data_IF_587250168809
#
_entry.id   IF_587250168809
#
_cell.length_a   1.000
_cell.length_b   1.000
_cell.length_c   1.000
_cell.angle_alpha   90.00
_cell.angle_beta   90.00
_cell.angle_gamma   90.00
#
_symmetry.space_group_name_H-M   'P 1'
#
loop_
_entity.id
_entity.type
_entity.pdbx_description
1 polymer ?
#
# COMPACT_ATOMS: atom_id res chain seq x y z
N UNK A 1 12.55 -37.45 -8.82
CA UNK A 1 13.35 -37.09 -7.63
C UNK A 1 12.80 -36.16 -6.59
N UNK A 2 12.10 -35.89 -5.37
CA UNK A 2 11.96 -35.31 -4.22
C UNK A 2 13.27 -34.36 -3.73
N UNK A 3 13.87 -33.55 -4.53
CA UNK A 3 14.56 -32.29 -4.13
C UNK A 3 14.21 -32.06 -2.50
N UNK A 4 14.44 -32.82 -1.76
CA UNK A 4 15.08 -32.50 -0.51
C UNK A 4 15.61 -31.26 0.09
N UNK A 5 14.98 -30.18 -0.43
CA UNK A 5 15.13 -29.01 -0.20
C UNK A 5 15.19 -28.39 1.44
N UNK A 6 15.89 -28.18 2.42
CA UNK A 6 15.90 -28.11 3.66
C UNK A 6 14.61 -27.10 3.92
N UNK A 7 14.53 -27.28 5.02
CA UNK A 7 13.25 -26.44 5.51
C UNK A 7 13.72 -24.83 5.32
N UNK A 8 13.03 -23.83 4.83
CA UNK A 8 14.02 -22.37 4.88
C UNK A 8 14.26 -22.18 6.64
N UNK A 9 15.21 -21.32 6.54
CA UNK A 9 15.51 -20.62 7.97
C UNK A 9 14.09 -20.40 8.84
N UNK A 10 13.36 -19.12 7.24
CA UNK A 10 11.94 -18.79 8.21
C UNK A 10 11.02 -19.99 8.88
N UNK A 11 10.64 -21.22 8.11
CA UNK A 11 9.66 -22.57 7.91
C UNK A 11 10.33 -23.04 9.62
N UNK A 12 11.59 -22.93 9.56
CA UNK A 12 11.94 -23.99 11.12
C UNK A 12 12.05 -22.53 11.78
N UNK A 13 12.40 -21.18 11.74
CA UNK A 13 11.99 -20.23 12.93
C UNK A 13 10.45 -20.46 13.36
N UNK A 14 9.65 -20.57 12.34
CA UNK A 14 8.21 -20.34 12.56
C UNK A 14 7.83 -21.97 12.96
N UNK A 15 8.49 -23.22 12.94
CA UNK A 15 8.56 -24.52 13.43
C UNK A 15 8.54 -24.09 15.11
N UNK A 16 9.87 -23.37 15.12
CA UNK A 16 10.42 -22.72 16.96
C UNK A 16 8.94 -22.36 17.29
N UNK A 17 8.37 -21.44 16.92
CA UNK A 17 7.44 -20.46 17.52
C UNK A 17 6.15 -21.36 18.08
N UNK A 18 6.12 -22.17 16.80
CA UNK A 18 4.73 -22.97 17.02
C UNK A 18 4.88 -23.97 18.47
N UNK A 19 6.37 -24.33 18.60
CA UNK A 19 6.56 -25.34 19.41
C UNK A 19 7.20 -24.34 20.73
N UNK A 20 7.08 -23.05 20.96
CA UNK A 20 7.28 -22.31 21.97
C UNK A 20 5.98 -22.45 22.94
N UNK A 21 4.91 -23.29 22.73
CA UNK A 21 3.86 -23.06 23.51
C UNK A 21 3.14 -21.77 24.48
N UNK A 22 3.14 -21.68 25.50
CA UNK A 22 3.06 -20.83 26.07
C UNK A 22 3.78 -19.45 26.69
N UNK A 23 4.87 -19.68 25.86
CA UNK A 23 6.02 -18.60 26.47
C UNK A 23 5.79 -17.75 25.14
N UNK A 24 5.44 -16.37 25.58
CA UNK A 24 4.44 -15.27 24.51
C UNK A 24 5.77 -14.80 23.81
N UNK A 25 7.14 -14.51 25.13
CA UNK A 25 8.34 -13.98 24.96
C UNK A 25 9.06 -14.63 23.55
N UNK A 26 8.96 -15.91 23.56
CA UNK A 26 9.39 -17.44 22.79
C UNK A 26 8.91 -16.86 21.88
N UNK A 27 7.43 -17.18 21.68
CA UNK A 27 6.60 -17.11 20.10
C UNK A 27 7.38 -15.76 19.55
N UNK A 28 7.54 -14.47 19.76
CA UNK A 28 7.18 -13.58 19.66
C UNK A 28 8.74 -13.14 18.90
N UNK A 29 9.80 -13.83 19.33
CA UNK A 29 11.36 -13.44 19.40
C UNK A 29 11.54 -14.57 17.97
N UNK A 30 10.59 -15.92 18.25
CA UNK A 30 10.94 -16.86 17.06
C UNK A 30 10.11 -16.14 15.96
N UNK A 31 9.10 -15.45 15.48
CA UNK A 31 8.10 -14.86 14.78
C UNK A 31 9.12 -13.77 14.26
N UNK A 32 9.90 -13.15 15.14
CA UNK A 32 10.62 -11.97 14.69
C UNK A 32 11.44 -12.44 13.79
N UNK A 33 12.35 -13.41 14.33
CA UNK A 33 13.60 -14.04 13.41
C UNK A 33 12.98 -15.09 12.24
N UNK A 34 11.51 -15.42 11.96
CA UNK A 34 10.91 -16.08 10.73
C UNK A 34 10.79 -15.09 9.59
N UNK A 35 10.53 -13.87 10.48
CA UNK A 35 9.93 -12.44 9.02
C UNK A 35 11.19 -12.10 8.21
N UNK A 36 12.40 -12.00 9.36
CA UNK A 36 13.35 -11.25 9.00
C UNK A 36 13.90 -12.19 8.04
N UNK A 37 14.24 -13.68 8.23
CA UNK A 37 14.79 -14.51 7.26
C UNK A 37 13.80 -15.17 5.86
N UNK A 38 12.88 -14.61 6.14
CA UNK A 38 11.88 -14.84 4.78
C UNK A 38 12.85 -13.91 3.80
N UNK A 39 12.81 -15.01 2.44
CA UNK A 39 13.55 -14.49 1.58
C UNK A 39 12.38 -14.30 0.18
N UNK A 40 11.16 -14.38 0.51
CA UNK A 40 9.93 -14.55 -0.74
C UNK A 40 8.99 -14.02 0.03
N UNK A 41 7.84 -13.76 -0.59
CA UNK A 41 6.06 -13.09 0.33
C UNK A 41 5.58 -15.00 0.64
N UNK A 42 5.82 -15.83 -0.06
CA UNK A 42 5.41 -17.12 0.30
C UNK A 42 6.13 -17.86 1.83
N UNK A 43 7.58 -17.39 1.78
CA UNK A 43 7.76 -17.73 2.83
C UNK A 43 7.64 -16.98 4.19
N UNK A 44 7.24 -15.63 3.58
CA UNK A 44 6.57 -14.59 4.97
C UNK A 44 5.31 -14.94 5.44
N UNK A 45 3.97 -15.53 4.50
CA UNK A 45 2.83 -15.79 4.77
C UNK A 45 2.74 -17.26 5.08
N UNK A 46 3.82 -17.64 5.18
CA UNK A 46 3.94 -19.29 6.02
C UNK A 46 4.42 -19.55 7.03
N UNK A 47 5.09 -17.73 7.82
CA UNK A 47 5.63 -17.44 8.94
C UNK A 47 4.21 -16.88 9.77
N UNK A 48 2.87 -16.91 9.08
CA UNK A 48 1.89 -16.55 9.88
C UNK A 48 1.24 -17.89 9.79
N UNK A 49 0.66 -18.19 11.41
CA UNK A 49 -0.09 -19.41 11.56
C UNK A 49 -0.75 -19.91 10.52
N UNK A 50 -1.30 -21.28 10.16
CA UNK A 50 -1.90 -21.59 9.03
C UNK A 50 -3.58 -21.00 9.31
N UNK A 51 -4.16 -21.01 10.01
CA UNK A 51 -5.23 -20.63 10.91
C UNK A 51 -5.95 -19.07 10.07
N UNK A 52 -4.89 -18.24 10.29
CA UNK A 52 -4.97 -16.56 9.88
C UNK A 52 -4.27 -16.56 8.42
N UNK A 53 -3.48 -17.58 7.66
CA UNK A 53 -2.87 -17.62 6.20
C UNK A 53 -4.26 -16.74 5.10
N UNK A 54 -5.14 -17.64 5.25
CA UNK A 54 -6.44 -17.40 4.78
C UNK A 54 -6.90 -15.63 4.88
N UNK A 55 -7.07 -15.86 6.00
CA UNK A 55 -7.80 -14.25 6.54
C UNK A 55 -7.34 -13.33 6.05
N UNK A 56 -5.67 -13.64 6.29
CA UNK A 56 -4.48 -12.10 5.92
C UNK A 56 -4.25 -12.17 4.41
N UNK A 57 -4.09 -13.32 3.91
CA UNK A 57 -3.78 -13.43 2.25
C UNK A 57 -4.35 -12.07 1.43
N UNK A 58 -5.73 -12.07 1.50
CA UNK A 58 -6.62 -10.63 0.49
C UNK A 58 -5.99 -9.79 0.97
N UNK A 59 -5.76 -9.24 2.25
CA UNK A 59 -5.26 -8.07 2.83
C UNK A 59 -4.02 -7.89 2.55
N UNK A 60 -2.67 -9.25 2.29
CA UNK A 60 -1.41 -8.91 1.87
C UNK A 60 -1.54 -8.73 0.67
N UNK A 61 -2.61 -8.98 -0.15
CA UNK A 61 -1.95 -8.87 -1.81
C UNK A 61 -2.55 -7.68 -1.84
N UNK A 62 -3.61 -6.80 -0.97
CA UNK A 62 -4.10 -5.66 -1.03
C UNK A 62 -2.72 -4.62 -0.82
N UNK A 63 -2.03 -5.23 -0.33
CA UNK A 63 -1.13 -3.99 0.19
C UNK A 63 -0.03 -4.32 -0.54
N UNK A 64 0.22 -4.97 -1.27
CA UNK A 64 1.19 -5.14 -2.25
C UNK A 64 0.55 -3.98 -3.39
N UNK A 65 -0.44 -4.47 -4.06
CA UNK A 65 -1.18 -3.60 -5.00
C UNK A 65 -1.04 -2.22 -4.65
N UNK A 66 -1.16 -1.98 -2.99
CA UNK A 66 -0.81 -0.77 -3.04
C UNK A 66 0.37 -0.19 -2.94
N UNK A 67 1.68 -0.95 -2.47
CA UNK A 67 2.71 -0.82 -2.80
C UNK A 67 3.73 -0.48 -4.40
N UNK A 68 2.67 -1.42 -4.94
CA UNK A 68 3.03 -1.23 -6.21
C UNK A 68 2.45 -0.24 -7.17
N UNK A 69 1.17 0.47 -6.37
CA UNK A 69 0.75 1.61 -7.09
C UNK A 69 1.48 3.15 -6.43
N UNK A 70 2.23 2.97 -5.33
CA UNK A 70 2.80 4.24 -4.95
C UNK A 70 4.53 4.25 -5.48
N UNK A 71 4.98 3.25 -5.34
CA UNK A 71 6.04 2.93 -6.31
C UNK A 71 6.44 3.80 -8.12
N UNK A 72 5.16 3.66 -8.50
CA UNK A 72 4.69 3.38 -9.92
C UNK A 72 4.49 5.48 -9.67
N UNK A 73 3.82 5.67 -8.77
CA UNK A 73 3.28 7.06 -8.58
C UNK A 73 4.71 8.14 -8.39
N UNK A 74 5.61 7.47 -7.38
CA UNK A 74 6.84 7.58 -6.92
C UNK A 74 7.61 8.14 -8.26
N UNK A 75 7.70 7.11 -9.26
CA UNK A 75 8.74 7.20 -10.31
C UNK A 75 7.93 8.07 -11.37
N UNK A 76 6.68 8.52 -11.43
CA UNK A 76 5.91 9.30 -12.37
C UNK A 76 6.05 10.43 -11.68
N UNK A 77 5.90 10.95 -10.59
CA UNK A 77 6.69 12.16 -9.79
C UNK A 77 8.01 12.08 -10.03
N UNK A 78 8.88 11.72 -10.10
CA UNK A 78 10.25 11.94 -10.66
C UNK A 78 10.84 11.88 -11.60
N UNK A 79 10.17 12.05 -12.58
CA UNK A 79 9.89 12.11 -14.21
C UNK A 79 9.19 13.79 -14.63
N UNK A 80 8.13 13.85 -13.57
CA UNK A 80 7.56 15.12 -13.29
C UNK A 80 8.60 16.63 -13.76
N UNK A 81 9.17 16.22 -12.28
CA UNK A 81 10.18 17.08 -11.63
C UNK A 81 11.28 17.02 -12.65
N UNK A 82 11.72 15.82 -13.28
CA UNK A 82 12.96 16.02 -14.58
C UNK A 82 12.65 16.96 -15.54
N UNK A 83 11.46 16.77 -16.12
CA UNK A 83 10.47 17.38 -17.05
C UNK A 83 10.81 18.90 -16.86
N UNK A 84 10.49 19.48 -15.27
CA UNK A 84 10.44 20.68 -15.22
C UNK A 84 11.78 21.15 -15.14
N UNK A 85 13.15 20.65 -14.59
CA UNK A 85 14.17 20.69 -14.45
C UNK A 85 14.95 21.11 -16.14
N UNK A 86 14.71 19.79 -16.94
CA UNK A 86 15.18 19.95 -17.88
C UNK A 86 14.28 21.55 -18.94
N UNK A 87 13.20 21.79 -18.11
CA UNK A 87 12.76 22.92 -19.73
C UNK A 87 11.48 22.17 -20.70
N UNK A 88 11.34 20.62 -20.19
CA UNK A 88 10.86 20.42 -21.24
C UNK A 88 9.23 19.35 -20.60
N UNK A 89 8.89 19.04 -21.50
CA UNK A 89 7.20 18.59 -21.21
C UNK A 89 6.88 16.75 -21.28
N UNK A 90 6.60 16.84 -20.20
CA UNK A 90 5.76 15.27 -20.53
C UNK A 90 4.88 14.92 -22.17
N UNK A 91 4.75 13.94 -22.77
CA UNK A 91 4.67 13.73 -24.04
C UNK A 91 3.06 14.68 -24.44
N UNK A 92 2.07 14.10 -22.77
CA UNK A 92 0.90 14.54 -23.23
C UNK A 92 0.29 16.19 -22.84
N UNK A 93 1.52 17.02 -22.22
CA UNK A 93 1.56 18.49 -22.17
C UNK A 93 1.94 18.98 -23.72
N UNK A 94 3.20 18.09 -23.86
CA UNK A 94 3.86 18.07 -25.41
C UNK A 94 2.76 18.25 -26.75
N UNK A 95 1.97 17.33 -26.44
CA UNK A 95 1.16 16.86 -27.83
C UNK A 95 -0.14 18.28 -27.51
N UNK A 96 -0.43 19.21 -26.88
CA UNK A 96 -1.28 20.06 -27.03
C UNK A 96 -0.75 21.01 -28.05
N UNK A 97 -2.42 20.77 -28.74
CA UNK A 97 -2.49 22.11 -30.15
C UNK A 97 -2.11 23.01 -29.63
N UNK A 98 -0.83 24.07 -30.40
CA UNK A 98 -1.37 25.66 -30.15
C UNK A 98 -2.48 26.12 -30.80
N UNK A 99 -3.76 26.68 -30.77
CA UNK A 99 -4.54 26.90 -31.54
C UNK A 99 -4.07 28.41 -32.63
N UNK A 100 -3.02 29.00 -32.08
CA UNK A 100 -2.78 30.41 -32.42
C UNK A 100 -1.97 30.29 -33.37
N UNK A 101 -0.92 29.01 -33.44
CA UNK A 101 0.47 28.70 -34.30
C UNK A 101 -0.43 28.41 -36.24
N UNK A 102 -1.61 27.86 -36.13
CA UNK A 102 -2.37 27.73 -36.94
C UNK A 102 -3.49 28.93 -37.81
N UNK A 103 -3.19 29.83 -36.82
CA UNK A 103 -3.74 31.48 -37.83
C UNK A 103 -3.06 31.97 -38.49
N UNK A 104 -3.55 32.08 -40.03
CA UNK A 104 -2.81 32.89 -40.64
C UNK A 104 -3.55 33.98 -40.83
N UNK A 105 -3.11 35.46 -40.67
CA UNK A 105 -3.66 36.94 -41.06
C UNK A 105 -3.43 37.34 -42.40
N UNK A 106 -4.52 37.51 -42.99
CA UNK A 106 -4.20 38.02 -44.18
C UNK A 106 -3.66 39.46 -44.56
N UNK A 107 -3.02 39.43 -46.16
CA UNK A 107 -1.89 40.44 -45.82
C UNK A 107 -2.22 41.85 -45.47
N UNK A 108 -3.58 42.41 -45.44
CA UNK A 108 -3.60 43.90 -44.60
C UNK A 108 -3.91 43.86 -42.98
N UNK A 109 -3.95 42.58 -42.44
CA UNK A 109 -3.93 42.59 -41.40
C UNK A 109 -3.10 41.82 -40.42
N UNK A 110 -1.48 41.87 -41.26
CA UNK A 110 -0.78 41.03 -40.63
C UNK A 110 -0.11 41.85 -39.60
N UNK A 111 0.33 43.61 -39.90
CA UNK A 111 1.48 43.59 -39.00
C UNK A 111 0.43 44.36 -37.81
N UNK A 112 -1.03 44.29 -37.87
CA UNK A 112 -1.56 45.13 -37.41
C UNK A 112 -1.96 44.17 -35.86
N UNK A 113 -1.80 42.81 -36.44
CA UNK A 113 -2.21 41.53 -35.48
C UNK A 113 -1.06 40.58 -35.25
N UNK A 114 0.40 41.05 -35.68
CA UNK A 114 1.70 39.84 -35.25
C UNK A 114 1.51 40.29 -34.07
N UNK A 115 1.51 41.07 -33.31
CA UNK A 115 2.22 41.44 -31.70
C UNK A 115 1.13 40.83 -30.86
N UNK A 116 0.26 40.76 -31.16
CA UNK A 116 -1.30 40.10 -30.44
C UNK A 116 -0.47 38.73 -30.58
N UNK A 117 -0.81 38.01 -31.98
CA UNK A 117 -0.60 36.48 -32.38
C UNK A 117 0.78 36.05 -31.37
N UNK A 118 1.39 36.65 -31.42
CA UNK A 118 2.74 36.67 -30.31
C UNK A 118 2.78 36.51 -28.68
N UNK A 119 1.71 36.64 -28.53
CA UNK A 119 1.36 37.00 -27.18
C UNK A 119 0.73 35.88 -26.70
N UNK A 120 -0.12 35.41 -27.67
CA UNK A 120 -1.35 34.28 -27.47
C UNK A 120 -0.36 32.96 -27.04
N UNK A 121 0.70 33.15 -28.41
CA UNK A 121 1.57 31.65 -28.12
C UNK A 121 2.34 31.82 -27.01
N UNK A 122 3.02 32.74 -26.85
CA UNK A 122 3.50 32.83 -25.43
C UNK A 122 2.41 32.54 -24.45
N UNK A 123 1.42 32.90 -24.33
CA UNK A 123 0.23 32.92 -23.25
C UNK A 123 0.50 31.23 -23.33
N UNK A 124 -0.03 30.88 -25.09
CA UNK A 124 0.02 29.47 -24.18
C UNK A 124 0.45 28.55 -23.63
N UNK A 125 2.02 29.18 -24.06
CA UNK A 125 3.37 28.43 -23.72
C UNK A 125 3.40 28.05 -22.07
N UNK A 126 3.24 29.51 -21.65
CA UNK A 126 2.61 29.45 -20.22
C UNK A 126 1.85 29.00 -19.38
N UNK A 127 0.66 28.59 -20.09
CA UNK A 127 0.12 27.70 -19.55
C UNK A 127 0.04 26.15 -19.74
N UNK A 128 1.47 25.76 -20.78
CA UNK A 128 2.20 24.44 -20.52
C UNK A 128 2.45 24.06 -19.22
N UNK A 129 3.21 25.39 -19.02
CA UNK A 129 4.15 25.45 -17.67
C UNK A 129 3.68 25.33 -16.15
N UNK A 130 2.48 25.92 -16.56
CA UNK A 130 1.31 26.20 -15.45
C UNK A 130 0.73 24.65 -15.10
N UNK A 131 0.40 23.97 -16.34
CA UNK A 131 0.01 22.67 -16.66
C UNK A 131 0.76 21.68 -15.79
N UNK A 132 2.00 21.54 -16.12
CA UNK A 132 3.03 20.71 -15.49
C UNK A 132 3.00 21.06 -14.05
N UNK A 133 3.48 21.74 -13.75
CA UNK A 133 3.10 22.69 -12.45
C UNK A 133 2.42 22.06 -11.65
N UNK A 134 1.03 22.26 -11.91
CA UNK A 134 -0.34 21.67 -11.39
C UNK A 134 -0.48 19.98 -11.50
N UNK A 135 -0.21 19.45 -12.11
CA UNK A 135 0.19 17.99 -12.71
C UNK A 135 1.24 17.78 -11.41
N UNK A 136 2.02 18.33 -11.37
CA UNK A 136 3.26 17.93 -10.18
C UNK A 136 2.80 18.06 -9.00
N UNK A 137 2.05 19.01 -8.02
CA UNK A 137 1.49 19.21 -7.25
C UNK A 137 0.30 18.12 -7.09
N UNK A 138 -0.93 17.60 -7.82
CA UNK A 138 -1.63 16.71 -7.40
C UNK A 138 -1.14 15.28 -7.76
N UNK A 139 0.10 15.28 -8.27
CA UNK A 139 1.20 13.80 -7.96
C UNK A 139 1.74 13.67 -6.70
N UNK A 140 2.23 14.78 -6.23
CA UNK A 140 2.57 15.05 -4.55
C UNK A 140 1.64 14.32 -3.62
N UNK A 141 0.49 15.16 -3.79
CA UNK A 141 -0.60 14.92 -3.16
C UNK A 141 -0.78 13.29 -2.89
N UNK A 142 -1.31 12.79 -4.47
CA UNK A 142 -1.17 11.29 -4.84
C UNK A 142 -0.47 10.09 -3.96
N UNK A 143 1.33 10.90 -4.03
CA UNK A 143 2.10 9.66 -3.49
C UNK A 143 1.93 10.27 -1.63
N UNK A 144 1.99 11.33 -1.09
CA UNK A 144 1.71 11.24 0.13
C UNK A 144 0.49 10.72 0.71
N UNK A 145 -0.64 10.48 0.15
CA UNK A 145 -2.01 10.09 0.41
C UNK A 145 -1.99 8.70 0.30
N UNK A 146 -0.92 7.60 -0.96
CA UNK A 146 -0.46 6.58 -0.55
C UNK A 146 0.68 5.79 0.13
N UNK A 147 1.29 7.24 0.60
CA UNK A 147 2.67 6.33 1.53
C UNK A 147 1.32 6.78 2.88
N UNK A 148 0.84 7.22 3.40
CA UNK A 148 0.06 6.97 4.63
C UNK A 148 -0.87 6.32 4.60
N UNK A 149 -0.89 5.51 3.73
CA UNK A 149 -1.93 4.24 3.76
C UNK A 149 -0.96 2.87 3.58
N UNK A 150 0.17 2.64 2.93
CA UNK A 150 1.11 1.96 3.05
C UNK A 150 2.11 2.23 4.57
N UNK A 151 1.63 3.09 5.12
CA UNK A 151 2.69 3.30 6.50
C UNK A 151 2.72 2.36 6.90
N UNK A 152 4.03 1.42 7.87
CA UNK A 152 3.66 0.33 8.64
C UNK A 152 2.50 0.66 9.92
N UNK A 153 2.27 1.27 10.49
CA UNK A 153 0.96 1.89 11.41
C UNK A 153 -0.35 1.68 10.74
N UNK A 154 -0.55 1.94 9.53
CA UNK A 154 -1.56 1.48 8.81
C UNK A 154 -2.04 0.17 8.22
N UNK A 155 -0.96 0.28 8.12
CA UNK A 155 -1.58 -1.32 7.53
C UNK A 155 -1.39 -2.49 8.78
N UNK A 156 -0.82 -2.58 9.70
CA UNK A 156 -0.53 -3.16 11.10
C UNK A 156 -1.94 -3.11 11.75
N UNK A 157 -2.38 -2.11 11.99
CA UNK A 157 -4.06 -1.59 12.81
C UNK A 157 -5.12 -2.04 11.68
N UNK A 158 -4.89 -2.41 10.18
CA UNK A 158 -6.04 -3.24 9.66
C UNK A 158 -5.91 -4.16 9.71
N UNK A 159 -4.79 -5.57 9.65
CA UNK A 159 -4.27 -6.62 9.81
C UNK A 159 -4.89 -7.29 11.23
N UNK A 160 -4.31 -6.11 12.45
CA UNK A 160 -4.70 -6.63 13.86
C UNK A 160 -6.70 -6.45 13.89
N UNK A 161 -6.63 -5.13 13.31
CA UNK A 161 -8.52 -5.08 13.65
C UNK A 161 -9.30 -6.70 12.51
N UNK A 162 -8.68 -7.35 11.69
CA UNK A 162 -8.61 -8.66 11.17
C UNK A 162 -8.42 -9.77 11.98
N UNK A 163 -8.18 -9.98 12.38
CA UNK A 163 -7.67 -10.88 13.69
C UNK A 163 -8.71 -11.05 14.84
N UNK A 164 -8.25 -9.98 15.35
CA UNK A 164 -9.54 -9.00 16.40
C UNK A 164 -10.79 -9.41 16.70
N UNK A 165 -11.52 -9.56 14.85
CA UNK A 165 -12.88 -9.67 14.58
C UNK A 165 -12.81 -11.40 14.27
N UNK A 166 -11.66 -12.06 13.84
CA UNK A 166 -11.75 -13.48 13.85
C UNK A 166 -12.49 -13.66 15.41
N UNK A 167 -11.13 -13.13 16.62
CA UNK A 167 -11.26 -13.67 17.21
C UNK A 167 -12.59 -14.24 18.19
N UNK A 168 -13.24 -12.63 18.08
CA UNK A 168 -14.47 -12.52 18.57
C UNK A 168 -15.79 -13.38 18.17
N UNK A 169 -15.50 -13.47 16.15
CA UNK A 169 -16.47 -14.39 15.90
C UNK A 169 -16.48 -15.35 16.18
N UNK A 170 -15.00 -15.95 16.57
CA UNK A 170 -14.92 -17.49 16.98
C UNK A 170 -15.65 -17.66 18.31
N UNK A 171 -14.87 -16.88 19.43
CA UNK A 171 -15.39 -16.79 20.50
C UNK A 171 -16.98 -17.00 20.47
N UNK A 172 -17.85 -16.27 19.90
CA UNK A 172 -19.35 -16.24 19.73
C UNK A 172 -19.66 -17.56 19.39
N UNK A 173 -18.81 -18.18 18.35
CA UNK A 173 -19.25 -19.75 17.43
C UNK A 173 -19.24 -20.39 19.11
N UNK A 174 -17.81 -20.34 19.42
CA UNK A 174 -17.77 -21.53 20.82
C UNK A 174 -19.11 -21.16 21.69
N UNK A 175 -19.34 -20.08 21.97
CA UNK A 175 -20.21 -19.51 22.90
C UNK A 175 -21.93 -20.64 22.49
N UNK A 176 -22.29 -20.39 21.27
CA UNK A 176 -23.29 -21.28 20.67
C UNK A 176 -23.09 -22.63 20.43
N UNK A 177 -22.30 -23.21 20.47
CA UNK A 177 -22.13 -24.31 20.54
C UNK A 177 -22.27 -25.13 21.62
N UNK A 178 -21.90 -24.72 22.46
CA UNK A 178 -21.60 -24.81 23.97
C UNK A 178 -22.69 -24.94 24.75
N UNK A 179 -23.53 -24.20 24.37
CA UNK A 179 -25.42 -23.72 24.98
C UNK A 179 -26.06 -24.89 24.22
N UNK A 180 -25.66 -26.01 23.53
CA UNK A 180 -26.61 -27.05 23.64
C UNK A 180 -26.10 -28.12 24.46
N UNK A 181 -26.03 -27.46 25.33
CA UNK A 181 -25.88 -28.77 26.68
C UNK A 181 -25.79 -28.08 28.17
N UNK A 182 -25.69 -26.68 28.21
CA UNK A 182 -25.39 -26.56 30.10
C UNK A 182 -26.18 -24.91 30.37
N UNK A 183 -26.73 -24.77 31.49
CA UNK A 183 -27.06 -23.68 32.00
C UNK A 183 -26.41 -22.32 32.54
N UNK A 184 -26.96 -21.28 32.21
CA UNK A 184 -25.84 -19.91 32.25
C UNK A 184 -25.42 -19.29 33.20
N UNK A 185 -24.92 -19.93 34.08
CA UNK A 185 -24.32 -19.22 35.34
C UNK A 185 -23.65 -19.69 36.23
N UNK A 186 -22.50 -20.48 35.87
CA UNK A 186 -21.23 -20.66 36.20
C UNK A 186 -19.80 -19.98 35.52
N UNK A 187 -19.69 -19.25 34.89
CA UNK A 187 -18.93 -18.68 33.97
C UNK A 187 -18.21 -17.61 34.76
N UNK A 188 -17.75 -18.05 36.05
CA UNK A 188 -16.59 -17.16 36.61
C UNK A 188 -15.24 -18.14 36.24
N UNK A 189 -14.21 -17.04 35.96
CA UNK A 189 -13.22 -17.87 35.75
C UNK A 189 -12.34 -19.08 34.89
N UNK A 190 -12.58 -18.88 33.68
CA UNK A 190 -11.68 -19.43 33.18
C UNK A 190 -11.56 -18.56 31.66
N UNK A 191 -10.81 -17.30 32.26
CA UNK A 191 -10.69 -16.36 31.66
C UNK A 191 -8.91 -16.80 30.57
N UNK A 192 -9.18 -17.33 29.82
CA UNK A 192 -8.17 -17.50 28.53
C UNK A 192 -7.85 -16.39 28.11
N UNK A 193 -6.68 -15.79 27.89
CA UNK A 193 -6.66 -14.04 28.20
C UNK A 193 -6.44 -14.14 26.52
N UNK A 194 -7.45 -13.25 26.01
CA UNK A 194 -7.46 -12.87 24.81
C UNK A 194 -5.89 -12.40 24.36
N UNK A 195 -5.42 -13.06 23.41
CA UNK A 195 -4.23 -12.83 22.64
C UNK A 195 -4.57 -11.37 22.10
N UNK A 196 -4.95 -10.51 22.87
CA UNK A 196 -4.72 -8.86 22.39
C UNK A 196 -3.84 -8.50 21.51
N UNK A 197 -3.92 -8.42 20.35
CA UNK A 197 -3.22 -8.05 19.53
C UNK A 197 -2.90 -6.97 19.45
N UNK A 198 -2.12 -6.38 20.38
CA UNK A 198 -1.70 -4.78 20.95
C UNK A 198 -1.13 -4.33 19.81
N UNK A 199 -0.92 -3.38 19.09
CA UNK A 199 -0.41 -2.17 18.55
C UNK A 199 0.49 -1.32 19.14
N UNK A 200 1.17 -2.08 20.32
CA UNK A 200 1.98 -0.79 20.96
C UNK A 200 3.36 -1.14 19.76
N UNK A 201 3.21 0.37 19.36
CA UNK A 201 4.51 0.85 18.83
C UNK A 201 5.34 1.61 20.08
#
# INVERSE_FOLDING_TARGET
MLDKRGASPAAIATAYAGTAGNDPEKIVEFTRHAIATATNMGQLINTVSSRYRDLLEPMFRSSLDLAAKLSTARKTLAGYLEHLNKHTFPTFIEGMHNPFKSIQPCKEARDAVAKSLSELVTWFNLQKEEALSRTIAVKEIEVKHLDKKCSPAAMSAAFVQALDKDWDDTLSALGKYTEKGRNPRSWVSLALPSPKFSSKT
#
